data_IF_930713373063
#
_entry.id   IF_930713373063
#
_cell.length_a   1.000
_cell.length_b   1.000
_cell.length_c   1.000
_cell.angle_alpha   90.00
_cell.angle_beta   90.00
_cell.angle_gamma   90.00
#
_symmetry.space_group_name_H-M   'P 1'
#
loop_
_entity.id
_entity.type
_entity.pdbx_description
1 polymer ?
#
# COMPACT_ATOMS: atom_id res chain seq x y z
N UNK A 1 -49.18 -5.20 -16.04
CA UNK A 1 -49.08 -4.15 -14.84
C UNK A 1 -49.54 -5.23 -13.61
N UNK A 2 -48.18 -4.70 -12.88
CA UNK A 2 -47.81 -5.27 -11.12
C UNK A 2 -47.53 -4.09 -10.40
N UNK A 3 -48.63 -3.67 -9.64
CA UNK A 3 -47.96 -3.03 -8.79
C UNK A 3 -47.27 -3.44 -7.98
N UNK A 4 -46.22 -2.96 -7.21
CA UNK A 4 -45.56 -3.71 -5.55
C UNK A 4 -45.95 -2.26 -4.69
N UNK A 5 -46.01 -2.49 -3.70
CA UNK A 5 -46.37 -0.76 -2.85
C UNK A 5 -45.00 -0.61 -2.64
N UNK A 6 -44.76 0.52 -1.87
CA UNK A 6 -42.96 1.03 -1.72
C UNK A 6 -42.29 1.42 -2.51
N UNK A 7 -42.01 2.29 -3.03
CA UNK A 7 -41.22 3.50 -3.85
C UNK A 7 -40.22 2.66 -4.43
N UNK A 8 -39.39 2.46 -5.65
CA UNK A 8 -38.43 3.50 -5.94
C UNK A 8 -37.15 3.25 -4.83
N UNK A 9 -36.57 2.44 -4.41
CA UNK A 9 -35.86 2.53 -3.32
C UNK A 9 -34.60 3.22 -3.98
N UNK A 10 -33.93 4.08 -4.09
CA UNK A 10 -32.60 4.41 -4.78
C UNK A 10 -31.51 3.59 -4.62
N UNK A 11 -30.67 3.39 -5.26
CA UNK A 11 -29.91 2.06 -5.63
C UNK A 11 -28.45 2.77 -4.35
N UNK A 12 -28.71 3.84 -3.89
CA UNK A 12 -27.52 4.61 -3.35
C UNK A 12 -27.93 3.76 -1.62
N UNK A 13 -28.36 3.03 -0.97
CA UNK A 13 -27.98 2.46 0.02
C UNK A 13 -26.97 1.10 0.01
N UNK A 14 -27.10 0.38 -1.02
CA UNK A 14 -26.17 -0.62 -1.36
C UNK A 14 -24.88 -0.16 -1.75
N UNK A 15 -24.03 0.92 -1.76
CA UNK A 15 -22.74 1.35 -1.64
C UNK A 15 -22.04 1.07 -0.11
N UNK A 16 -23.02 1.34 1.15
CA UNK A 16 -22.73 0.94 2.04
C UNK A 16 -22.69 -0.21 3.04
N UNK A 17 -22.69 -1.35 2.62
CA UNK A 17 -22.40 -2.50 2.96
C UNK A 17 -21.29 -2.87 1.58
N UNK A 18 -20.09 -3.25 2.56
CA UNK A 18 -18.84 -3.80 1.97
C UNK A 18 -19.03 -5.25 1.43
N UNK A 19 -20.09 -5.33 0.93
CA UNK A 19 -19.95 -6.78 0.45
C UNK A 19 -19.14 -7.09 -0.88
N UNK A 20 -18.24 -8.48 -0.78
CA UNK A 20 -17.58 -8.95 -1.63
C UNK A 20 -18.56 -9.27 -2.89
N UNK A 21 -18.06 -8.57 -4.11
CA UNK A 21 -18.48 -8.59 -5.47
C UNK A 21 -19.51 -10.26 -5.88
N UNK A 22 -18.93 -11.72 -5.07
CA UNK A 22 -19.99 -12.40 -5.33
C UNK A 22 -21.40 -12.64 -4.59
N UNK A 23 -21.07 -11.92 -3.08
CA UNK A 23 -22.59 -11.73 -3.08
C UNK A 23 -23.47 -10.59 -3.33
N UNK A 24 -23.16 -9.94 -3.85
CA UNK A 24 -23.95 -8.87 -5.36
C UNK A 24 -24.48 -9.73 -6.01
N UNK A 25 -23.61 -10.28 -6.91
CA UNK A 25 -23.76 -11.96 -8.02
C UNK A 25 -25.10 -11.95 -7.22
N UNK A 26 -25.17 -13.79 -6.42
CA UNK A 26 -26.51 -13.96 -5.34
C UNK A 26 -27.46 -13.12 -5.16
N UNK A 27 -27.32 -12.03 -5.05
CA UNK A 27 -28.49 -11.31 -4.48
C UNK A 27 -29.14 -11.05 -5.93
N UNK A 28 -28.37 -10.51 -6.87
CA UNK A 28 -29.16 -10.45 -8.05
C UNK A 28 -29.95 -10.89 -9.01
N UNK A 29 -29.04 -12.40 -8.94
CA UNK A 29 -29.85 -13.37 -9.42
C UNK A 29 -31.00 -14.08 -8.23
N UNK A 30 -31.28 -13.83 -7.33
CA UNK A 30 -32.21 -13.82 -6.22
C UNK A 30 -33.60 -13.02 -6.98
N UNK A 31 -33.07 -11.77 -7.19
CA UNK A 31 -34.04 -10.58 -7.37
C UNK A 31 -34.56 -11.14 -9.02
N UNK A 32 -33.58 -11.43 -10.19
CA UNK A 32 -34.18 -11.14 -10.72
C UNK A 32 -35.23 -12.84 -11.25
N UNK A 33 -34.95 -13.79 -10.60
CA UNK A 33 -35.65 -15.11 -9.81
C UNK A 33 -36.76 -15.14 -9.54
N UNK A 34 -37.00 -13.96 -8.81
CA UNK A 34 -38.22 -13.30 -7.75
C UNK A 34 -39.34 -12.30 -9.05
N UNK A 35 -38.69 -12.08 -10.05
CA UNK A 35 -39.48 -11.22 -11.25
C UNK A 35 -38.64 -9.88 -10.76
N UNK A 36 -38.06 -9.43 -10.29
CA UNK A 36 -37.51 -8.02 -10.50
C UNK A 36 -36.08 -8.39 -11.24
N UNK A 37 -36.43 -6.95 -12.21
CA UNK A 37 -34.80 -6.58 -13.14
C UNK A 37 -33.81 -5.53 -12.57
N UNK A 38 -33.08 -6.24 -12.23
CA UNK A 38 -31.88 -5.31 -12.07
C UNK A 38 -30.90 -4.78 -12.63
N UNK A 39 -30.38 -3.27 -12.87
CA UNK A 39 -29.43 -3.27 -14.15
C UNK A 39 -28.29 -4.42 -13.32
N UNK A 40 -27.58 -4.46 -14.21
CA UNK A 40 -26.04 -5.44 -14.25
C UNK A 40 -24.93 -3.87 -13.16
N UNK A 41 -24.81 -4.60 -12.45
CA UNK A 41 -23.81 -3.49 -11.72
C UNK A 41 -22.23 -3.97 -11.66
N UNK A 42 -21.54 -2.72 -12.34
CA UNK A 42 -19.69 -3.06 -12.70
C UNK A 42 -19.23 -3.11 -11.20
N UNK A 43 -19.28 -3.71 -11.03
CA UNK A 43 -17.71 -3.81 -9.74
C UNK A 43 -16.54 -3.96 -10.22
N UNK A 44 -16.21 -2.47 -9.96
CA UNK A 44 -14.43 -2.14 -10.10
C UNK A 44 -14.15 -2.55 -9.08
N UNK A 45 -13.44 -3.55 -8.91
CA UNK A 45 -12.79 -4.02 -7.89
C UNK A 45 -11.68 -3.41 -7.58
N UNK A 46 -11.47 -2.84 -6.89
CA UNK A 46 -10.12 -1.57 -6.32
C UNK A 46 -8.72 -2.51 -6.04
N UNK A 47 -8.66 -3.48 -7.65
CA UNK A 47 -7.09 -3.99 -7.12
C UNK A 47 -6.19 -2.82 -7.12
N UNK A 48 -5.61 -2.61 -5.67
CA UNK A 48 -4.36 -2.02 -5.99
C UNK A 48 -3.36 -2.67 -6.77
N UNK A 49 -3.24 -2.81 -7.97
CA UNK A 49 -1.67 -3.16 -8.27
C UNK A 49 -0.74 -2.40 -7.47
N UNK A 50 -0.48 -3.21 -6.33
CA UNK A 50 1.15 -3.17 -5.62
C UNK A 50 1.68 -2.96 -6.74
N UNK A 51 2.72 -1.94 -7.21
CA UNK A 51 3.79 -1.65 -8.05
C UNK A 51 5.06 -2.41 -6.87
N UNK A 52 4.82 -3.90 -7.28
CA UNK A 52 5.92 -4.87 -6.70
C UNK A 52 6.95 -3.83 -7.61
N UNK A 53 7.34 -3.07 -7.20
CA UNK A 53 8.48 -2.41 -7.90
C UNK A 53 9.92 -3.57 -8.05
N UNK A 54 10.03 -4.19 -8.61
CA UNK A 54 10.41 -5.88 -8.95
C UNK A 54 12.30 -5.90 -8.55
N UNK A 55 12.70 -4.79 -7.54
CA UNK A 55 13.69 -5.01 -6.47
C UNK A 55 13.44 -4.49 -4.84
N UNK A 56 12.70 -5.29 -4.34
CA UNK A 56 12.63 -4.95 -2.65
C UNK A 56 13.98 -5.05 -2.54
N UNK A 57 14.51 -2.97 -2.14
CA UNK A 57 15.68 -2.64 -1.30
C UNK A 57 14.99 -3.27 0.20
N UNK A 58 15.86 -4.82 0.54
CA UNK A 58 16.27 -4.89 1.99
C UNK A 58 16.80 -4.52 2.93
N UNK A 59 16.44 -4.40 4.02
CA UNK A 59 16.93 -3.56 4.66
C UNK A 59 16.71 -3.92 5.92
N UNK A 60 18.00 -4.11 6.94
CA UNK A 60 17.90 -4.92 8.00
C UNK A 60 19.54 -4.04 9.06
N UNK A 61 19.25 -4.78 10.38
CA UNK A 61 17.78 -5.12 10.88
C UNK A 61 16.74 -4.26 10.85
N UNK A 62 15.64 -4.92 11.19
CA UNK A 62 14.71 -4.13 11.43
C UNK A 62 13.32 -4.76 12.68
N UNK A 63 13.76 -4.67 13.55
CA UNK A 63 14.09 -3.04 14.30
C UNK A 63 15.17 -2.79 14.25
N UNK A 64 15.84 -1.80 14.12
CA UNK A 64 17.62 -1.10 14.42
C UNK A 64 17.70 -0.34 15.68
N UNK A 65 19.04 -0.42 15.69
CA UNK A 65 19.46 0.66 16.69
C UNK A 65 20.18 1.53 16.78
N UNK A 66 21.52 0.89 15.90
CA UNK A 66 22.83 1.88 15.94
C UNK A 66 23.18 2.06 14.39
N UNK A 67 23.45 0.53 13.43
CA UNK A 67 22.95 0.48 12.30
C UNK A 67 22.00 0.32 11.11
N UNK A 68 21.54 0.76 9.99
CA UNK A 68 20.93 -0.02 9.41
C UNK A 68 21.86 -0.55 8.05
N UNK A 69 21.76 -1.59 7.65
CA UNK A 69 22.24 -2.26 6.48
C UNK A 69 21.31 -2.39 5.25
N UNK A 70 21.47 -1.21 4.35
CA UNK A 70 21.09 -1.68 3.03
C UNK A 70 21.88 -2.61 1.61
N UNK A 71 22.08 -3.41 1.26
CA UNK A 71 22.24 -4.43 0.83
C UNK A 71 22.23 -3.67 -0.76
N UNK A 72 22.59 -3.64 -1.60
CA UNK A 72 22.50 -2.98 -2.97
C UNK A 72 22.94 -3.52 -3.73
N UNK A 73 22.31 -4.17 -4.94
CA UNK A 73 22.99 -5.51 -6.31
C UNK A 73 23.41 -4.15 -7.20
N UNK A 74 24.80 -4.18 -7.07
CA UNK A 74 25.77 -3.10 -8.13
C UNK A 74 26.65 -2.48 -7.44
N UNK A 75 27.57 -1.85 -8.53
CA UNK A 75 28.99 -1.23 -7.83
C UNK A 75 29.20 0.17 -7.51
N UNK A 76 27.27 0.74 -8.04
CA UNK A 76 27.17 2.02 -8.42
C UNK A 76 26.66 2.91 -6.87
N UNK A 77 27.41 3.70 -6.63
CA UNK A 77 27.00 4.75 -4.90
C UNK A 77 25.73 5.37 -5.89
N UNK A 78 24.79 5.40 -4.79
CA UNK A 78 23.54 5.53 -4.44
C UNK A 78 23.21 6.52 -3.33
N UNK A 79 22.45 7.66 -3.77
CA UNK A 79 21.82 7.85 -2.28
C UNK A 79 20.73 7.84 -1.70
N UNK A 80 20.99 7.80 -0.33
CA UNK A 80 20.05 6.97 0.60
C UNK A 80 19.36 8.57 1.13
N UNK A 81 18.29 8.68 1.71
CA UNK A 81 17.82 9.74 2.36
C UNK A 81 16.57 9.14 2.93
N UNK A 82 16.74 9.56 4.73
CA UNK A 82 16.10 9.21 5.83
C UNK A 82 15.09 10.07 5.99
N UNK A 83 13.45 9.69 5.69
CA UNK A 83 12.59 10.90 6.39
C UNK A 83 11.55 10.26 7.31
N UNK A 84 11.16 10.90 7.88
CA UNK A 84 10.66 10.72 9.70
C UNK A 84 8.93 10.84 9.01
N UNK A 85 7.66 10.22 10.02
CA UNK A 85 6.29 9.86 9.59
C UNK A 85 6.30 11.16 8.46
N UNK A 86 5.96 12.34 9.38
CA UNK A 86 5.89 13.77 9.05
C UNK A 86 6.61 14.05 7.29
N UNK A 87 7.35 13.48 6.67
CA UNK A 87 8.17 13.45 5.24
C UNK A 87 9.02 14.39 5.50
N UNK A 88 9.50 14.79 6.71
CA UNK A 88 10.73 15.70 6.37
C UNK A 88 11.60 14.79 6.38
N UNK A 89 12.79 15.14 5.56
CA UNK A 89 14.40 14.51 5.45
C UNK A 89 15.08 14.85 7.11
N UNK A 90 15.53 13.62 7.62
CA UNK A 90 16.43 13.84 9.07
C UNK A 90 17.83 13.39 8.91
N UNK A 91 17.51 12.30 7.74
CA UNK A 91 19.49 12.28 7.24
C UNK A 91 19.35 11.79 5.65
N UNK A 92 20.82 12.18 5.13
CA UNK A 92 21.15 11.38 4.10
C UNK A 92 22.73 10.86 4.50
N UNK A 93 22.63 9.83 3.52
CA UNK A 93 24.09 8.99 3.44
C UNK A 93 24.42 8.37 1.92
N UNK A 94 25.46 7.76 1.14
CA UNK A 94 25.70 7.20 0.86
C UNK A 94 26.12 5.79 0.89
N UNK A 95 25.30 5.04 -0.12
CA UNK A 95 25.47 3.38 0.15
C UNK A 95 25.72 3.44 -1.42
N UNK A 96 26.41 1.71 -1.55
CA UNK A 96 26.84 1.51 -2.34
C UNK A 96 28.48 1.13 -2.39
N UNK A 97 29.03 0.43 -3.38
CA UNK A 97 30.92 0.10 -3.84
C UNK A 97 31.37 -0.24 -2.51
N UNK A 98 30.49 -1.20 -1.92
CA UNK A 98 31.04 -1.79 -0.35
C UNK A 98 30.35 -0.91 0.78
N UNK A 99 29.79 0.06 0.82
CA UNK A 99 29.67 0.65 1.49
C UNK A 99 28.15 0.79 1.98
N UNK A 100 27.89 -0.54 2.60
CA UNK A 100 26.11 -0.55 2.84
C UNK A 100 25.93 -0.28 4.22
N UNK A 101 26.18 0.38 4.85
CA UNK A 101 25.49 0.69 6.55
C UNK A 101 25.70 1.99 6.53
N UNK A 102 24.59 2.77 7.40
CA UNK A 102 24.01 3.46 8.03
C UNK A 102 24.03 3.93 9.27
N UNK A 103 24.46 4.83 9.80
CA UNK A 103 24.04 5.26 11.05
C UNK A 103 23.06 5.86 11.64
N UNK A 104 22.55 4.90 11.95
CA UNK A 104 20.98 5.66 12.90
C UNK A 104 21.08 5.57 14.22
N UNK A 105 22.29 6.07 15.17
CA UNK A 105 22.76 6.20 16.50
C UNK A 105 21.68 7.38 16.62
N UNK A 106 21.79 8.42 15.78
CA UNK A 106 21.46 9.67 16.15
C UNK A 106 20.08 9.92 16.20
N UNK A 107 19.29 9.24 15.50
CA UNK A 107 17.86 9.35 15.53
C UNK A 107 17.04 8.85 16.55
N UNK A 108 15.88 9.42 17.15
CA UNK A 108 14.92 9.22 17.92
C UNK A 108 14.14 7.43 18.06
N UNK A 109 13.56 7.24 18.76
CA UNK A 109 13.00 5.90 18.81
C UNK A 109 11.87 5.89 17.76
N UNK A 110 11.39 5.26 16.94
CA UNK A 110 10.24 5.78 15.99
C UNK A 110 10.00 5.05 14.60
N UNK A 111 9.32 4.88 13.53
CA UNK A 111 8.89 4.99 12.66
C UNK A 111 9.56 5.71 11.67
N UNK A 112 10.17 5.24 10.34
CA UNK A 112 11.64 5.90 9.48
C UNK A 112 11.11 5.27 8.03
N UNK A 113 11.18 5.64 6.93
CA UNK A 113 11.42 5.43 5.58
C UNK A 113 12.71 6.11 5.64
N UNK A 114 13.38 4.80 4.41
CA UNK A 114 14.70 5.04 4.00
C UNK A 114 13.97 5.41 2.54
N UNK A 115 14.74 5.99 1.41
CA UNK A 115 14.45 6.09 0.14
C UNK A 115 15.92 6.75 -1.03
N UNK A 116 16.02 5.60 -1.60
CA UNK A 116 17.21 5.22 -2.29
C UNK A 116 17.18 6.37 -3.72
N UNK A 117 17.33 7.28 -3.88
CA UNK A 117 17.42 8.56 -4.99
C UNK A 117 16.86 7.65 -6.30
N UNK A 118 18.13 7.20 -7.02
CA UNK A 118 18.39 6.79 -8.27
C UNK A 118 17.07 5.92 -8.63
N UNK A 119 16.59 4.84 -7.46
CA UNK A 119 16.03 3.84 -7.96
C UNK A 119 14.50 4.12 -7.97
N UNK A 120 14.48 5.32 -6.61
CA UNK A 120 13.07 5.68 -6.39
C UNK A 120 12.38 4.63 -5.61
N UNK A 121 13.47 3.63 -4.51
CA UNK A 121 12.45 2.80 -3.84
C UNK A 121 12.65 3.39 -2.56
N UNK A 122 11.46 2.70 -1.78
CA UNK A 122 11.43 3.32 -0.58
C UNK A 122 10.94 2.39 0.20
N UNK A 123 11.44 1.74 1.49
CA UNK A 123 11.05 0.96 2.50
C UNK A 123 10.95 1.49 4.13
N UNK A 124 10.43 1.26 4.90
CA UNK A 124 9.84 1.66 6.21
C UNK A 124 11.01 0.68 6.88
N UNK A 125 11.47 1.41 8.09
CA UNK A 125 12.06 0.52 9.28
C UNK A 125 11.51 0.85 10.87
N UNK A 126 11.78 0.42 11.81
CA UNK A 126 11.69 0.58 12.89
C UNK A 126 13.21 1.11 14.03
N UNK A 127 13.37 2.42 14.15
CA UNK A 127 14.40 2.52 15.25
C UNK A 127 13.69 2.69 16.91
N UNK A 128 14.68 1.11 17.65
CA UNK A 128 15.04 1.05 18.81
C UNK A 128 15.23 2.24 19.69
#
# INVERSE_FOLDING_TARGET
>A
MLLLPYGRLPLICLDSLDLPANDINTITQEFNAAGYALPAYECLGLSTKEIMKEQPVSVYPNPTSDFLYVPLKGSKEEKAEIYNMEGRKVMDAVVGNGKSQINVSNLQPGDYIVTIKSLEISTKFIKK
#
